data_IF_975133673366
#
_entry.id   IF_975133673366
#
_cell.length_a   1.000
_cell.length_b   1.000
_cell.length_c   1.000
_cell.angle_alpha   90.00
_cell.angle_beta   90.00
_cell.angle_gamma   90.00
#
_symmetry.space_group_name_H-M   'P 1'
#
loop_
_entity.id
_entity.type
_entity.pdbx_description
1 polymer ?
#
# COMPACT_ATOMS: atom_id res chain seq x y z
N UNK A 1 40.52 72.37 -5.57
CA UNK A 1 41.53 73.27 -4.93
C UNK A 1 41.43 72.25 -3.72
N UNK A 2 42.65 71.59 -3.18
CA UNK A 2 42.90 71.23 -1.54
C UNK A 2 42.58 70.59 -1.05
N UNK A 3 42.68 69.03 -0.36
CA UNK A 3 42.85 68.45 1.13
C UNK A 3 43.61 69.81 2.13
N UNK A 4 43.18 69.50 2.98
CA UNK A 4 44.57 68.64 4.04
C UNK A 4 43.96 67.90 5.31
N UNK A 5 44.59 66.59 5.46
CA UNK A 5 44.88 65.81 6.35
C UNK A 5 44.97 66.24 8.04
N UNK A 6 44.58 64.85 8.52
CA UNK A 6 44.98 65.07 10.33
C UNK A 6 44.80 65.43 11.71
N UNK A 7 44.25 64.31 12.29
CA UNK A 7 44.26 64.92 13.48
C UNK A 7 43.52 63.78 14.73
N UNK A 8 44.21 62.70 14.87
CA UNK A 8 43.52 61.76 16.13
C UNK A 8 43.58 62.34 17.07
N UNK A 9 42.57 62.25 18.13
CA UNK A 9 42.38 62.04 19.70
C UNK A 9 41.16 61.49 20.14
N UNK A 10 41.12 60.22 20.90
CA UNK A 10 40.92 60.00 21.96
C UNK A 10 38.98 60.48 22.32
N UNK A 11 38.37 59.72 22.43
CA UNK A 11 37.11 59.77 23.25
C UNK A 11 36.91 58.62 23.78
N UNK A 12 36.60 58.80 24.99
CA UNK A 12 36.18 57.96 26.20
C UNK A 12 34.49 57.58 25.96
N UNK A 13 34.04 56.88 25.51
CA UNK A 13 32.79 56.40 25.49
C UNK A 13 32.31 55.93 26.84
N UNK A 14 31.03 56.98 27.35
CA UNK A 14 30.51 56.43 28.73
C UNK A 14 29.00 55.55 28.10
N UNK A 15 29.30 54.46 29.12
CA UNK A 15 28.23 53.80 28.63
C UNK A 15 26.66 53.80 28.97
N UNK A 16 26.09 54.47 28.25
CA UNK A 16 24.37 54.48 28.57
C UNK A 16 23.72 53.03 28.13
N UNK A 17 23.21 52.02 29.14
CA UNK A 17 22.59 51.27 29.48
C UNK A 17 20.99 51.60 29.01
N UNK A 18 20.66 50.83 28.10
CA UNK A 18 19.25 50.90 27.52
C UNK A 18 18.89 49.52 27.91
N UNK A 19 18.18 49.89 28.72
CA UNK A 19 17.37 48.72 29.39
C UNK A 19 16.29 47.74 27.99
N UNK A 20 16.42 46.99 27.76
CA UNK A 20 15.64 46.15 26.63
C UNK A 20 14.88 45.12 27.75
N UNK A 21 13.65 45.47 27.67
CA UNK A 21 12.84 44.36 28.76
C UNK A 21 12.77 43.22 27.59
N UNK A 22 13.40 42.26 28.31
CA UNK A 22 13.37 40.89 27.60
C UNK A 22 12.10 40.03 27.09
N UNK A 23 11.61 40.41 26.71
CA UNK A 23 9.65 39.38 26.15
C UNK A 23 10.67 38.07 26.34
N UNK A 24 10.44 37.02 27.63
CA UNK A 24 10.41 36.00 27.18
C UNK A 24 9.35 35.40 26.58
N UNK A 25 9.44 34.86 25.54
CA UNK A 25 8.40 33.80 24.24
C UNK A 25 8.81 33.20 25.45
N UNK A 26 7.70 32.29 26.18
CA UNK A 26 7.62 30.89 26.69
C UNK A 26 7.27 30.63 24.92
N UNK A 27 8.01 29.70 24.13
CA UNK A 27 7.71 28.80 23.34
C UNK A 27 7.29 27.71 23.98
N UNK A 28 5.87 27.74 24.65
CA UNK A 28 5.35 26.34 24.93
C UNK A 28 4.84 25.97 23.64
N UNK A 29 5.17 24.89 22.63
CA UNK A 29 5.02 24.31 21.66
C UNK A 29 4.05 23.70 22.50
N UNK A 30 3.22 22.68 21.78
CA UNK A 30 2.56 21.48 22.10
C UNK A 30 2.82 20.71 22.82
N UNK A 31 2.66 20.02 23.52
CA UNK A 31 3.53 19.02 24.83
C UNK A 31 4.03 18.00 23.78
N UNK A 32 5.62 17.89 23.50
CA UNK A 32 5.86 16.74 22.53
C UNK A 32 5.26 15.14 23.40
N UNK A 33 4.56 14.77 22.02
CA UNK A 33 3.98 13.34 23.07
C UNK A 33 5.34 12.81 22.71
N UNK A 34 5.36 12.28 24.10
CA UNK A 34 6.50 11.39 24.59
C UNK A 34 6.19 9.81 23.80
N UNK A 35 7.33 10.10 22.93
CA UNK A 35 7.49 9.30 21.89
C UNK A 35 7.46 7.42 23.08
N UNK A 36 6.49 6.57 22.69
CA UNK A 36 6.15 5.35 23.12
C UNK A 36 7.28 4.52 23.08
N UNK A 37 7.59 3.70 24.56
CA UNK A 37 8.66 2.62 24.17
C UNK A 37 8.24 1.29 23.55
N UNK A 38 9.61 1.06 22.68
CA UNK A 38 9.10 0.29 21.63
C UNK A 38 9.15 -1.08 22.35
N UNK A 39 8.52 -2.33 22.21
CA UNK A 39 8.48 -2.86 21.67
C UNK A 39 7.13 -4.28 22.06
N UNK A 40 6.06 -4.19 21.12
CA UNK A 40 4.64 -4.63 21.06
C UNK A 40 3.81 -4.14 19.97
N UNK A 41 3.00 -5.12 19.74
CA UNK A 41 2.31 -4.71 18.35
C UNK A 41 1.23 -3.50 18.52
N UNK A 42 0.71 -2.30 17.96
CA UNK A 42 -0.14 -1.15 18.50
C UNK A 42 -1.59 -1.85 18.08
N UNK A 43 -2.56 -1.95 18.64
CA UNK A 43 -3.70 -2.18 18.72
C UNK A 43 -4.73 -1.15 18.67
N UNK A 44 -5.09 0.39 17.73
CA UNK A 44 -6.31 0.70 18.50
C UNK A 44 -7.60 -0.01 18.11
N UNK A 45 -8.54 0.30 19.05
CA UNK A 45 -10.32 -0.24 19.46
C UNK A 45 -11.20 1.09 18.79
N UNK A 46 -11.52 1.12 17.95
CA UNK A 46 -12.42 1.97 18.03
C UNK A 46 -13.74 1.78 18.32
N UNK A 47 -14.38 2.78 19.28
CA UNK A 47 -15.78 2.56 19.66
C UNK A 47 -17.02 1.51 18.35
N UNK A 48 -17.51 0.52 18.85
CA UNK A 48 -18.63 0.24 17.73
C UNK A 48 -19.99 1.13 17.76
N UNK A 49 -20.18 0.67 16.31
CA UNK A 49 -21.40 1.34 15.65
C UNK A 49 -22.74 0.49 16.24
N UNK A 50 -23.53 0.95 16.47
CA UNK A 50 -24.76 0.97 17.23
C UNK A 50 -25.82 0.71 15.68
N UNK A 51 -26.22 -0.65 14.88
CA UNK A 51 -26.91 -0.67 14.03
C UNK A 51 -28.08 -1.43 13.81
N UNK A 52 -28.58 -1.38 15.35
CA UNK A 52 -29.86 -1.50 16.04
C UNK A 52 -31.36 -0.86 15.46
N UNK A 53 -30.85 0.07 15.48
CA UNK A 53 -32.09 1.89 15.18
C UNK A 53 -32.56 1.88 16.24
N UNK A 54 -31.95 1.19 17.34
CA UNK A 54 -32.33 2.00 19.18
C UNK A 54 -31.25 3.19 19.95
N UNK A 55 -31.47 4.21 20.14
CA UNK A 55 -30.28 4.25 21.12
C UNK A 55 -30.41 3.80 22.87
N UNK A 56 -31.21 3.10 22.87
CA UNK A 56 -31.74 2.13 24.10
C UNK A 56 -30.55 0.96 24.21
N UNK A 57 -30.16 0.78 23.18
CA UNK A 57 -28.89 -0.28 22.94
C UNK A 57 -27.03 0.43 23.12
N UNK A 58 -27.38 1.71 22.68
CA UNK A 58 -26.15 2.32 23.04
C UNK A 58 -25.26 2.00 24.56
N UNK A 59 -26.11 1.32 25.39
CA UNK A 59 -25.13 0.95 26.59
C UNK A 59 -24.72 -0.05 26.44
N UNK A 60 -25.31 -0.92 25.86
CA UNK A 60 -25.34 -2.31 25.41
C UNK A 60 -24.17 -2.68 24.09
N UNK A 61 -24.02 -1.57 23.63
CA UNK A 61 -22.81 -1.35 22.42
C UNK A 61 -21.63 -1.33 23.03
N UNK A 62 -21.48 0.32 23.99
CA UNK A 62 -20.45 0.52 24.58
C UNK A 62 -19.95 -0.67 25.55
N UNK A 63 -20.81 -1.08 26.26
CA UNK A 63 -20.12 -2.44 27.31
C UNK A 63 -19.64 -3.94 26.47
N UNK A 64 -20.02 -4.16 25.09
CA UNK A 64 -19.46 -5.13 23.96
C UNK A 64 -17.90 -4.40 23.62
N UNK A 65 -18.08 -3.46 23.17
CA UNK A 65 -16.91 -2.54 22.96
C UNK A 65 -15.69 -2.73 24.03
N UNK A 66 -16.35 -2.40 25.58
CA UNK A 66 -15.39 -2.06 26.66
C UNK A 66 -14.73 -3.94 26.92
N UNK A 67 -16.01 -4.89 26.68
CA UNK A 67 -15.67 -6.40 26.85
C UNK A 67 -14.49 -7.10 25.36
N UNK A 68 -14.36 -6.60 24.77
CA UNK A 68 -13.77 -6.93 23.50
C UNK A 68 -12.02 -6.48 23.73
N UNK A 69 -12.20 -5.14 24.41
CA UNK A 69 -10.76 -4.09 25.02
C UNK A 69 -10.28 -5.18 26.30
N UNK A 70 -10.75 -5.23 26.97
CA UNK A 70 -10.65 -6.21 28.28
C UNK A 70 -9.94 -7.38 28.08
N UNK A 71 -10.30 -8.44 27.07
CA UNK A 71 -10.25 -9.10 26.79
C UNK A 71 -8.87 -9.32 26.05
N UNK A 72 -8.55 -8.17 24.68
CA UNK A 72 -7.27 -7.70 23.88
C UNK A 72 -5.86 -7.50 25.24
N UNK A 73 -6.64 -6.43 26.10
CA UNK A 73 -5.39 -5.67 26.97
C UNK A 73 -5.03 -6.65 27.82
N UNK A 74 -5.60 -7.88 28.40
CA UNK A 74 -5.05 -8.52 29.12
C UNK A 74 -3.75 -9.60 28.72
N UNK A 75 -3.33 -9.10 27.23
CA UNK A 75 -1.70 -9.65 27.00
C UNK A 75 -0.98 -8.37 27.27
N UNK A 76 0.55 -8.99 27.85
CA UNK A 76 1.52 -7.91 27.85
C UNK A 76 2.05 -8.01 26.91
N UNK A 77 1.67 -8.33 25.84
CA UNK A 77 2.30 -8.72 24.41
C UNK A 77 2.05 -7.55 22.84
N UNK A 78 0.34 -6.81 23.34
CA UNK A 78 0.01 -5.97 22.66
C UNK A 78 -0.15 -4.79 23.40
N UNK A 79 0.11 -3.22 22.66
CA UNK A 79 0.14 -2.34 22.95
C UNK A 79 -1.88 -1.59 22.42
N UNK A 80 -2.38 -1.33 23.51
CA UNK A 80 -3.42 -0.45 22.93
C UNK A 80 -3.72 0.91 23.20
N UNK A 81 -4.32 1.46 22.07
CA UNK A 81 -3.67 3.04 21.87
C UNK A 81 -4.96 3.54 22.99
N UNK A 82 -4.67 4.36 23.52
CA UNK A 82 -5.76 5.11 25.08
C UNK A 82 -6.89 5.54 24.23
N UNK A 83 -7.70 5.54 24.61
CA UNK A 83 -9.20 5.97 24.49
C UNK A 83 -9.36 7.58 23.87
N UNK A 84 -8.64 7.98 24.75
CA UNK A 84 -8.71 9.55 24.51
C UNK A 84 -7.68 10.15 23.64
N UNK A 85 -6.81 9.47 23.00
CA UNK A 85 -6.02 9.46 22.31
C UNK A 85 -6.98 9.51 20.71
N UNK A 86 -7.75 8.38 20.56
CA UNK A 86 -8.64 7.62 19.89
C UNK A 86 -9.68 8.48 19.34
N UNK A 87 -10.28 8.84 20.29
CA UNK A 87 -11.37 10.68 20.42
C UNK A 87 -10.70 11.24 20.09
N UNK A 88 -9.54 11.78 20.45
CA UNK A 88 -8.96 13.27 20.01
C UNK A 88 -8.72 13.38 18.12
N UNK A 89 -8.21 12.34 17.70
CA UNK A 89 -7.82 11.64 16.12
C UNK A 89 -9.15 12.03 15.64
N UNK A 90 -10.09 11.34 16.23
CA UNK A 90 -11.90 11.17 15.40
C UNK A 90 -12.29 12.51 15.60
N UNK A 91 -12.11 13.55 16.63
CA UNK A 91 -12.75 14.29 17.08
C UNK A 91 -11.91 15.82 15.83
N UNK A 92 -10.78 15.66 15.59
CA UNK A 92 -10.16 16.85 15.01
C UNK A 92 -10.52 16.71 13.82
N UNK A 93 -11.07 15.21 12.91
CA UNK A 93 -11.07 15.25 11.79
C UNK A 93 -12.24 15.49 10.68
N UNK A 94 -13.61 16.12 11.70
CA UNK A 94 -15.09 15.46 11.46
C UNK A 94 -15.43 14.81 11.10
N UNK A 95 -15.28 13.47 10.76
CA UNK A 95 -15.19 12.34 10.82
C UNK A 95 -16.41 11.38 10.84
N UNK A 96 -17.36 12.00 12.24
CA UNK A 96 -18.06 11.32 12.87
C UNK A 96 -19.83 11.19 12.09
N UNK A 97 -19.85 11.92 10.88
CA UNK A 97 -20.95 12.07 10.46
C UNK A 97 -20.86 11.62 9.07
N UNK A 98 -20.45 10.19 8.58
CA UNK A 98 -21.27 9.78 7.64
C UNK A 98 -20.60 8.15 7.59
N UNK A 99 -21.72 7.62 7.99
CA UNK A 99 -21.95 6.15 8.09
C UNK A 99 -21.54 4.93 7.15
N UNK A 100 -20.35 5.52 6.78
CA UNK A 100 -19.96 4.60 5.83
C UNK A 100 -18.27 4.76 6.14
N UNK A 101 -18.16 4.07 7.24
CA UNK A 101 -16.27 3.72 7.44
C UNK A 101 -15.78 3.29 6.46
N UNK A 102 -15.09 3.56 5.19
CA UNK A 102 -14.08 2.80 4.22
C UNK A 102 -12.73 2.21 4.72
N UNK A 103 -12.30 1.59 4.58
CA UNK A 103 -10.91 0.96 4.86
C UNK A 103 -10.64 1.75 4.56
N UNK A 104 -10.12 2.81 3.68
CA UNK A 104 -9.02 4.21 3.51
C UNK A 104 -8.96 4.91 4.36
N UNK A 105 -10.42 5.51 4.80
CA UNK A 105 -10.18 6.01 5.87
C UNK A 105 -9.66 5.58 7.15
N UNK A 106 -9.58 3.96 7.48
CA UNK A 106 -9.67 3.53 8.59
C UNK A 106 -7.77 3.31 8.58
N UNK A 107 -7.58 3.30 7.77
CA UNK A 107 -5.80 3.15 7.91
C UNK A 107 -4.85 4.44 7.67
N UNK A 108 -6.33 5.47 7.11
CA UNK A 108 -5.76 6.69 7.85
C UNK A 108 -5.34 6.83 9.36
N UNK A 109 -6.69 6.64 10.16
CA UNK A 109 -6.82 7.02 11.27
C UNK A 109 -5.76 6.11 12.25
N UNK A 110 -5.48 4.63 11.54
CA UNK A 110 -4.53 3.86 12.25
C UNK A 110 -3.27 4.71 12.21
N UNK A 111 -3.15 5.40 11.02
CA UNK A 111 -1.52 5.95 10.90
C UNK A 111 -1.27 6.79 11.60
N UNK A 112 -2.41 7.88 11.89
CA UNK A 112 -2.23 9.29 12.77
C UNK A 112 -2.02 8.78 14.45
N UNK A 113 -2.66 7.57 14.68
CA UNK A 113 -2.58 6.65 15.88
C UNK A 113 -1.49 5.92 16.26
N UNK A 114 -0.75 5.97 15.29
CA UNK A 114 0.22 4.84 15.94
C UNK A 114 0.24 3.45 15.72
N UNK A 115 -1.02 3.36 15.08
CA UNK A 115 -1.24 1.87 15.52
C UNK A 115 -1.21 0.68 14.15
N UNK A 116 -0.49 0.00 14.25
CA UNK A 116 -0.51 -1.32 13.05
C UNK A 116 -1.70 -1.83 13.09
N UNK A 117 -2.42 -2.32 14.07
CA UNK A 117 -3.87 -2.78 13.66
C UNK A 117 -5.06 -2.10 14.24
N UNK A 118 -6.53 -2.17 13.48
CA UNK A 118 -7.17 -1.72 14.51
C UNK A 118 -8.71 -2.41 14.29
N UNK A 119 -8.85 -2.74 15.40
CA UNK A 119 -10.37 -3.26 15.77
C UNK A 119 -11.59 -2.24 15.03
N UNK A 120 -12.74 -2.65 14.70
CA UNK A 120 -13.89 -2.56 13.96
C UNK A 120 -14.92 -3.31 14.77
N UNK A 121 -16.46 -3.12 14.69
CA UNK A 121 -17.26 -3.50 14.82
C UNK A 121 -18.76 -2.68 14.91
N UNK A 122 -20.11 -3.83 14.91
CA UNK A 122 -21.04 -2.88 14.77
C UNK A 122 -22.05 -4.10 15.52
N UNK A 123 -22.63 -3.71 16.66
CA UNK A 123 -23.88 -4.81 16.81
C UNK A 123 -25.38 -4.00 15.96
N UNK A 124 -25.81 -5.38 15.42
CA UNK A 124 -27.36 -4.44 14.81
C UNK A 124 -28.40 -5.47 15.21
N UNK A 125 -29.44 -5.78 14.92
CA UNK A 125 -30.59 -6.19 15.47
C UNK A 125 -31.64 -6.42 14.29
N UNK A 126 -31.41 -7.79 14.14
CA UNK A 126 -32.38 -8.25 13.05
C UNK A 126 -33.46 -9.04 13.71
N UNK A 127 -34.90 -9.13 13.23
CA UNK A 127 -35.61 -9.36 14.17
C UNK A 127 -35.80 -9.25 15.69
N UNK A 128 -35.46 -10.76 15.97
CA UNK A 128 -35.22 -11.47 17.28
C UNK A 128 -33.89 -11.56 17.74
N UNK A 129 -33.10 -11.69 16.66
CA UNK A 129 -31.42 -12.01 16.84
C UNK A 129 -30.35 -10.55 17.18
N UNK A 130 -29.51 -10.64 17.79
CA UNK A 130 -28.66 -10.05 17.82
C UNK A 130 -27.35 -10.25 17.00
N UNK A 131 -26.91 -9.49 15.99
CA UNK A 131 -25.75 -9.84 15.30
C UNK A 131 -24.89 -8.97 15.83
N UNK A 132 -23.39 -9.19 16.30
CA UNK A 132 -22.31 -9.04 16.29
C UNK A 132 -21.40 -8.88 15.11
N UNK A 133 -20.84 -8.05 14.30
CA UNK A 133 -19.73 -8.16 13.51
C UNK A 133 -18.33 -7.52 13.71
N UNK A 134 -17.35 -8.20 14.26
CA UNK A 134 -16.09 -7.82 15.05
C UNK A 134 -15.11 -7.98 13.21
N UNK A 135 -13.99 -6.52 13.00
CA UNK A 135 -13.14 -6.70 12.18
C UNK A 135 -11.65 -6.39 12.83
N UNK A 136 -10.55 -6.97 12.35
CA UNK A 136 -9.40 -6.58 12.37
C UNK A 136 -8.89 -6.42 11.24
N UNK A 137 -7.96 -4.89 11.28
CA UNK A 137 -7.95 -4.41 10.07
C UNK A 137 -6.06 -4.00 10.44
N UNK A 138 -5.31 -4.52 9.37
CA UNK A 138 -3.86 -3.81 8.96
C UNK A 138 -4.11 -2.44 8.53
N UNK A 139 -3.23 -1.66 9.61
CA UNK A 139 -3.00 -0.47 8.78
C UNK A 139 -1.97 -0.25 7.86
N UNK A 140 -0.63 -0.97 7.95
CA UNK A 140 -0.12 -0.95 6.58
C UNK A 140 -0.54 -1.47 4.96
N UNK A 141 -1.59 -2.48 4.89
CA UNK A 141 -2.00 -2.76 3.97
C UNK A 141 -3.63 -2.64 3.86
N UNK A 142 -3.95 -1.95 4.88
CA UNK A 142 -5.62 -1.61 4.49
C UNK A 142 -6.25 -3.14 4.28
N UNK A 143 -5.90 -4.36 4.42
CA UNK A 143 -6.11 -5.67 4.26
C UNK A 143 -7.09 -5.91 5.95
N UNK A 144 -8.37 -6.41 5.89
CA UNK A 144 -8.95 -7.17 6.86
C UNK A 144 -8.54 -8.36 7.17
N UNK A 145 -7.74 -8.62 8.23
CA UNK A 145 -7.24 -9.84 8.97
C UNK A 145 -7.78 -10.84 9.64
N UNK A 146 -9.01 -10.25 9.97
CA UNK A 146 -9.73 -11.28 10.51
C UNK A 146 -11.38 -10.52 10.65
N UNK A 147 -12.39 -11.36 10.32
CA UNK A 147 -13.84 -10.90 10.63
C UNK A 147 -14.42 -11.71 11.28
N UNK A 148 -15.16 -11.71 13.05
CA UNK A 148 -15.80 -12.91 13.40
C UNK A 148 -16.97 -12.06 13.33
N UNK A 149 -17.98 -13.16 13.71
CA UNK A 149 -19.38 -12.67 13.30
C UNK A 149 -20.28 -13.98 14.38
N UNK A 150 -20.78 -13.07 15.15
CA UNK A 150 -21.59 -14.13 16.28
C UNK A 150 -22.95 -13.25 16.34
N UNK A 151 -24.46 -14.53 16.33
CA UNK A 151 -25.62 -14.44 16.64
C UNK A 151 -26.37 -14.43 17.92
N UNK A 152 -26.77 -13.91 18.94
CA UNK A 152 -27.34 -14.26 19.97
C UNK A 152 -28.87 -13.71 19.86
N UNK A 153 -29.73 -14.78 20.55
CA UNK A 153 -31.54 -14.61 20.84
C UNK A 153 -31.20 -13.56 22.08
N UNK A 154 -30.45 -13.14 22.61
CA UNK A 154 -31.02 -13.15 23.64
C UNK A 154 -30.04 -11.59 24.15
N UNK A 155 -29.96 -10.35 24.85
CA UNK A 155 -29.07 -9.17 25.06
C UNK A 155 -28.19 -9.98 25.88
N UNK A 156 -28.39 -10.54 26.97
CA UNK A 156 -28.05 -10.93 27.93
C UNK A 156 -26.66 -12.01 27.70
N UNK A 157 -26.33 -12.38 26.51
CA UNK A 157 -25.38 -13.26 25.66
C UNK A 157 -24.61 -12.93 24.66
N UNK A 158 -25.22 -11.49 24.41
CA UNK A 158 -23.98 -10.50 23.86
C UNK A 158 -22.97 -10.57 24.37
N UNK A 159 -22.70 -10.12 25.44
CA UNK A 159 -21.45 -9.80 26.29
C UNK A 159 -20.15 -10.77 26.31
N UNK A 160 -20.87 -12.64 26.83
CA UNK A 160 -20.23 -13.42 26.46
C UNK A 160 -19.77 -13.89 25.13
N UNK A 161 -20.43 -13.44 24.13
CA UNK A 161 -20.07 -13.98 22.86
C UNK A 161 -19.19 -12.91 22.04
N UNK A 162 -18.85 -11.66 22.51
CA UNK A 162 -18.15 -10.37 22.60
C UNK A 162 -16.79 -10.96 23.00
N UNK A 163 -17.05 -11.34 24.40
CA UNK A 163 -15.90 -11.91 24.92
C UNK A 163 -14.79 -12.56 24.41
N UNK A 164 -15.45 -13.89 23.77
CA UNK A 164 -15.17 -14.90 23.10
C UNK A 164 -14.67 -14.90 21.98
N UNK A 165 -15.21 -13.39 20.76
CA UNK A 165 -14.37 -12.92 20.15
C UNK A 165 -13.80 -11.92 20.15
N UNK A 166 -13.54 -11.35 21.07
CA UNK A 166 -12.39 -10.80 21.65
C UNK A 166 -11.03 -11.29 22.16
N UNK A 167 -11.42 -12.83 22.34
CA UNK A 167 -10.27 -13.84 22.78
C UNK A 167 -9.81 -14.51 21.26
N UNK A 168 -10.90 -14.70 20.51
CA UNK A 168 -10.09 -14.96 18.90
C UNK A 168 -9.20 -13.51 18.35
N UNK A 169 -9.91 -12.36 18.60
CA UNK A 169 -9.08 -11.35 17.83
C UNK A 169 -7.86 -11.46 18.51
N UNK A 170 -7.88 -11.55 20.07
CA UNK A 170 -6.06 -11.57 20.76
C UNK A 170 -5.49 -12.90 20.20
N UNK A 171 -6.19 -13.57 19.86
CA UNK A 171 -5.65 -14.98 19.33
C UNK A 171 -4.93 -14.34 17.78
N UNK A 172 -5.63 -14.25 16.80
CA UNK A 172 -5.49 -13.68 15.69
C UNK A 172 -4.32 -12.66 15.71
N UNK A 173 -4.23 -11.32 16.08
CA UNK A 173 -3.12 -10.68 16.58
C UNK A 173 -2.39 -10.69 17.37
N UNK A 174 -2.30 -12.28 18.28
CA UNK A 174 -0.91 -13.01 18.39
C UNK A 174 -0.29 -13.72 17.46
N UNK A 175 -1.63 -14.24 16.71
CA UNK A 175 -1.13 -15.27 15.47
C UNK A 175 -0.18 -14.15 14.22
N UNK A 176 -0.49 -13.35 14.60
CA UNK A 176 0.95 -12.05 14.04
C UNK A 176 2.45 -12.54 14.73
N UNK A 177 2.56 -13.27 15.30
CA UNK A 177 3.77 -14.24 15.48
C UNK A 177 4.24 -15.30 14.46
N UNK A 178 4.57 -14.80 13.24
CA UNK A 178 5.68 -14.51 12.66
C UNK A 178 5.67 -16.37 12.05
N UNK A 179 4.89 -16.88 11.87
CA UNK A 179 4.97 -18.33 11.41
C UNK A 179 6.31 -17.98 10.24
N UNK A 180 7.52 -18.93 9.82
CA UNK A 180 7.91 -18.08 9.10
C UNK A 180 8.13 -20.13 7.53
N UNK A 181 8.23 -18.90 6.79
CA UNK A 181 7.82 -19.96 5.73
C UNK A 181 9.18 -20.28 4.66
N UNK A 182 9.43 -21.49 4.30
CA UNK A 182 10.68 -21.56 2.92
C UNK A 182 9.95 -21.92 1.82
N UNK A 183 9.74 -20.60 0.69
CA UNK A 183 9.76 -20.87 -0.41
C UNK A 183 10.78 -21.28 -1.30
N UNK A 184 11.14 -22.39 -2.54
CA UNK A 184 11.63 -22.80 -2.88
C UNK A 184 11.15 -22.50 -4.15
N UNK A 185 12.22 -22.01 -5.23
CA UNK A 185 11.76 -21.92 -6.55
C UNK A 185 13.01 -22.26 -7.62
N UNK A 186 12.27 -22.75 -9.14
CA UNK A 186 13.46 -23.17 -9.90
C UNK A 186 13.44 -21.80 -10.90
N UNK A 187 14.60 -21.05 -11.54
CA UNK A 187 14.99 -20.06 -12.04
C UNK A 187 15.36 -20.62 -13.46
N UNK A 188 14.76 -20.52 -14.51
CA UNK A 188 14.87 -20.72 -15.74
C UNK A 188 14.04 -21.00 -17.04
N UNK A 189 14.02 -21.64 -17.69
CA UNK A 189 12.94 -21.89 -18.79
C UNK A 189 12.38 -23.23 -18.10
N UNK A 190 10.99 -22.76 -17.97
CA UNK A 190 9.66 -23.75 -17.82
C UNK A 190 10.00 -25.35 -17.90
N UNK A 191 10.99 -25.97 -18.64
CA UNK A 191 11.01 -27.24 -19.13
C UNK A 191 12.60 -27.64 -18.11
N UNK A 192 12.78 -26.98 -16.75
CA UNK A 192 13.78 -27.45 -16.19
C UNK A 192 15.34 -27.94 -16.21
N UNK A 193 15.42 -27.07 -17.50
CA UNK A 193 16.86 -27.04 -17.94
C UNK A 193 17.47 -25.60 -17.04
N UNK A 194 18.32 -25.58 -15.80
CA UNK A 194 18.87 -25.11 -15.39
C UNK A 194 19.97 -23.96 -15.92
N UNK A 195 19.73 -23.34 -16.56
CA UNK A 195 20.43 -22.03 -17.49
C UNK A 195 21.33 -21.52 -16.45
N UNK A 196 22.84 -21.75 -16.55
CA UNK A 196 23.53 -20.78 -15.77
C UNK A 196 23.55 -19.26 -15.81
N UNK A 197 22.96 -18.85 -14.36
CA UNK A 197 22.37 -17.15 -14.08
C UNK A 197 23.75 -16.78 -13.61
N UNK A 198 24.48 -15.83 -14.71
CA UNK A 198 24.86 -14.73 -13.90
C UNK A 198 25.14 -13.85 -12.89
N UNK A 199 26.09 -13.49 -12.12
CA UNK A 199 26.07 -13.03 -10.74
C UNK A 199 25.33 -11.80 -10.53
N UNK A 200 25.36 -11.19 -11.77
CA UNK A 200 24.19 -9.51 -11.53
C UNK A 200 22.90 -10.05 -11.82
N UNK A 201 22.51 -11.21 -13.07
CA UNK A 201 21.07 -11.66 -13.06
C UNK A 201 20.90 -12.42 -11.83
N UNK A 202 21.48 -13.29 -10.75
CA UNK A 202 21.08 -13.30 -9.65
C UNK A 202 20.67 -12.36 -8.29
N UNK A 203 21.40 -11.35 -8.65
CA UNK A 203 21.28 -10.12 -7.65
C UNK A 203 20.11 -9.45 -7.81
N UNK A 204 20.15 -9.07 -9.36
CA UNK A 204 18.60 -8.40 -10.06
C UNK A 204 17.57 -9.43 -9.66
N UNK A 205 17.91 -10.47 -9.95
CA UNK A 205 16.61 -11.52 -9.28
C UNK A 205 16.10 -11.53 -7.96
N UNK A 206 16.83 -11.46 -6.61
CA UNK A 206 17.03 -11.41 -5.11
C UNK A 206 16.28 -9.71 -4.88
N UNK A 207 16.92 -9.06 -5.72
CA UNK A 207 16.13 -7.54 -5.35
C UNK A 207 15.19 -7.26 -5.23
N UNK A 208 14.58 -7.55 -6.86
CA UNK A 208 12.97 -7.80 -7.08
C UNK A 208 12.26 -8.86 -6.27
N UNK A 209 12.53 -10.01 -5.60
CA UNK A 209 11.93 -10.63 -5.04
C UNK A 209 11.75 -10.53 -3.91
N UNK A 210 13.09 -9.33 -2.50
CA UNK A 210 13.03 -8.56 -1.66
C UNK A 210 11.68 -7.55 -1.86
N UNK A 211 11.92 -6.73 -2.79
CA UNK A 211 10.24 -5.41 -3.21
C UNK A 211 8.74 -6.37 -3.40
N UNK A 212 9.11 -7.42 -3.66
CA UNK A 212 7.92 -8.33 -3.33
C UNK A 212 7.19 -8.44 -2.06
N UNK A 213 8.27 -9.13 -1.71
CA UNK A 213 7.78 -10.19 -0.61
C UNK A 213 7.33 -8.92 0.64
N UNK A 214 8.29 -7.46 0.38
CA UNK A 214 7.71 -6.26 1.20
C UNK A 214 6.77 -6.26 1.16
N UNK A 215 6.15 -6.19 -0.31
CA UNK A 215 4.78 -5.33 -1.08
C UNK A 215 3.62 -6.09 -0.28
N UNK A 216 3.74 -7.47 -0.66
CA UNK A 216 3.06 -8.66 0.10
C UNK A 216 3.00 -8.35 1.67
N UNK A 217 3.80 -7.03 2.31
CA UNK A 217 3.44 -7.08 3.77
C UNK A 217 4.51 -8.07 4.73
N UNK A 218 5.75 -8.56 3.99
CA UNK A 218 6.15 -9.70 4.81
C UNK A 218 7.36 -9.11 4.74
N UNK A 219 8.92 -9.76 5.15
CA UNK A 219 10.01 -9.84 5.30
C UNK A 219 10.46 -11.11 5.07
N UNK A 220 11.82 -10.36 4.45
CA UNK A 220 12.91 -12.01 4.21
C UNK A 220 14.10 -11.90 5.38
N UNK A 221 13.88 -13.27 6.09
CA UNK A 221 15.32 -13.62 6.93
C UNK A 221 16.40 -14.11 6.15
N UNK A 222 16.35 -15.06 5.16
CA UNK A 222 17.79 -15.65 4.34
C UNK A 222 17.11 -15.69 3.43
N UNK A 223 17.67 -15.42 2.18
CA UNK A 223 17.85 -15.28 0.79
C UNK A 223 18.80 -16.01 0.09
N UNK A 224 18.71 -16.89 -0.53
CA UNK A 224 19.68 -17.17 -1.74
C UNK A 224 19.46 -17.67 -3.20
N UNK A 225 20.06 -17.24 -3.76
CA UNK A 225 19.87 -18.03 -5.25
C UNK A 225 21.63 -19.05 -5.61
N UNK A 226 21.10 -20.17 -6.24
CA UNK A 226 22.37 -20.76 -6.40
C UNK A 226 22.05 -21.85 -7.42
N UNK A 227 22.57 -21.87 -8.86
CA UNK A 227 22.38 -22.89 -9.66
C UNK A 227 20.99 -22.73 -10.68
N UNK A 228 20.66 -21.63 -10.13
CA UNK A 228 18.88 -21.06 -10.73
C UNK A 228 17.70 -21.91 -9.55
N UNK A 229 18.50 -22.30 -7.84
CA UNK A 229 17.70 -22.79 -7.12
C UNK A 229 17.56 -21.06 -6.42
N UNK A 230 16.41 -20.50 -6.11
CA UNK A 230 16.47 -19.41 -4.98
C UNK A 230 15.20 -20.21 -4.40
N UNK A 231 15.63 -19.66 -2.73
CA UNK A 231 15.09 -20.14 -1.54
C UNK A 231 14.94 -19.26 -0.57
N UNK A 232 13.66 -18.90 0.01
CA UNK A 232 13.43 -17.62 0.40
C UNK A 232 12.83 -17.93 1.69
N UNK A 233 13.52 -17.48 3.02
CA UNK A 233 13.06 -17.84 4.42
C UNK A 233 12.46 -16.50 4.48
N UNK A 234 10.95 -16.56 4.56
CA UNK A 234 10.15 -14.98 4.88
C UNK A 234 9.06 -15.29 6.06
N UNK A 235 8.91 -13.93 6.69
CA UNK A 235 8.01 -13.68 7.38
C UNK A 235 6.88 -12.95 7.16
N UNK A 236 6.19 -12.47 8.61
CA UNK A 236 5.06 -11.69 8.42
C UNK A 236 4.01 -11.81 6.99
N UNK A 237 4.09 -12.94 6.76
CA UNK A 237 3.05 -13.57 5.36
C UNK A 237 1.80 -13.63 6.23
N UNK A 238 0.38 -13.04 5.23
CA UNK A 238 -0.93 -13.31 5.39
C UNK A 238 -1.15 -14.80 4.86
N UNK A 239 -0.77 -15.08 3.40
CA UNK A 239 -0.83 -16.23 2.77
C UNK A 239 0.40 -16.81 2.13
N UNK A 240 0.66 -17.64 2.58
CA UNK A 240 2.12 -17.84 1.79
C UNK A 240 2.31 -18.54 0.37
N UNK A 241 0.93 -19.44 0.03
CA UNK A 241 0.52 -19.49 -1.44
C UNK A 241 0.23 -18.31 -2.45
N UNK A 242 -0.65 -17.48 -1.67
CA UNK A 242 -0.78 -15.79 -2.52
C UNK A 242 0.43 -15.55 -2.81
N UNK A 243 0.97 -15.54 -1.71
CA UNK A 243 2.78 -14.83 -1.88
C UNK A 243 3.78 -15.29 -2.84
N UNK A 244 3.51 -16.48 -3.42
CA UNK A 244 4.05 -17.89 -4.20
C UNK A 244 3.72 -17.53 -5.54
N UNK A 245 2.88 -17.21 -5.68
CA UNK A 245 1.69 -16.65 -6.83
C UNK A 245 2.55 -15.11 -7.34
N UNK A 246 2.27 -14.71 -6.52
CA UNK A 246 2.53 -13.72 -6.85
C UNK A 246 4.11 -12.97 -7.01
N UNK A 247 4.80 -14.04 -6.66
CA UNK A 247 6.56 -13.71 -6.55
C UNK A 247 6.79 -14.39 -8.58
N UNK A 248 6.13 -15.07 -8.44
CA UNK A 248 6.35 -15.81 -10.02
C UNK A 248 5.52 -14.82 -10.92
N UNK A 249 4.67 -13.89 -10.79
CA UNK A 249 3.81 -13.30 -11.44
C UNK A 249 4.90 -12.45 -12.50
N UNK A 250 5.32 -12.79 -13.55
CA UNK A 250 5.78 -11.26 -14.15
C UNK A 250 4.93 -10.26 -14.79
N UNK A 251 4.98 -8.79 -14.62
CA UNK A 251 3.44 -8.16 -15.34
C UNK A 251 4.77 -7.38 -15.96
N UNK A 252 4.29 -6.83 -17.24
CA UNK A 252 5.30 -5.81 -18.26
C UNK A 252 3.96 -5.04 -18.70
N UNK A 253 4.75 -3.87 -18.42
CA UNK A 253 3.83 -2.74 -18.89
C UNK A 253 4.87 -2.10 -19.85
N UNK A 254 4.19 -1.36 -21.02
CA UNK A 254 5.13 -0.95 -22.20
C UNK A 254 4.06 0.43 -22.29
N UNK A 255 4.96 1.44 -22.95
CA UNK A 255 3.83 2.24 -24.11
C UNK A 255 4.43 2.13 -25.22
N UNK A 256 3.99 2.22 -26.12
CA UNK A 256 3.87 2.01 -27.56
C UNK A 256 2.82 3.26 -28.77
N UNK A 257 3.81 3.86 -29.30
CA UNK A 257 2.66 4.61 -29.97
C UNK A 257 1.67 3.77 -31.26
N UNK A 258 0.38 4.68 -31.48
CA UNK A 258 -0.44 3.84 -31.88
C UNK A 258 -0.48 4.75 -33.31
N UNK A 259 -0.81 3.69 -34.41
CA UNK A 259 -1.00 4.17 -35.63
C UNK A 259 -1.86 4.79 -35.67
N UNK A 260 -2.36 5.86 -36.46
CA UNK A 260 -3.25 6.62 -36.68
C UNK A 260 -4.16 5.97 -38.00
N UNK A 261 -4.83 4.75 -37.65
CA UNK A 261 -5.28 4.20 -38.67
C UNK A 261 -6.92 3.63 -38.10
N UNK A 262 -7.85 4.03 -38.61
CA UNK A 262 -9.14 3.15 -38.41
C UNK A 262 -9.31 2.05 -37.70
N UNK A 263 -10.11 1.27 -38.51
CA UNK A 263 -9.84 -0.46 -38.22
C UNK A 263 -9.06 -1.45 -39.20
N UNK A 264 -7.75 -1.40 -38.23
CA UNK A 264 -6.31 -2.05 -38.96
C UNK A 264 -6.52 -3.27 -39.53
N UNK A 265 -5.75 -3.69 -40.29
CA UNK A 265 -5.97 -5.07 -40.80
C UNK A 265 -4.54 -5.46 -40.76
N UNK A 266 -4.28 -7.29 -40.86
CA UNK A 266 -2.86 -7.63 -41.05
C UNK A 266 -2.33 -6.58 -42.18
N UNK A 267 -2.98 -6.05 -43.26
CA UNK A 267 -2.19 -5.86 -44.80
C UNK A 267 -2.21 -4.28 -44.75
N UNK A 268 -2.77 -3.61 -44.05
CA UNK A 268 -2.86 -1.67 -43.83
C UNK A 268 -1.64 -1.99 -42.50
N UNK A 269 -1.13 -2.53 -41.69
CA UNK A 269 -0.18 -2.29 -40.74
C UNK A 269 1.04 -2.06 -41.17
N UNK A 270 1.80 -0.43 -41.09
CA UNK A 270 2.81 -0.21 -41.45
C UNK A 270 3.85 -0.91 -40.76
N UNK A 271 5.12 -0.95 -41.49
CA UNK A 271 6.61 -1.84 -41.46
C UNK A 271 6.76 -0.69 -39.92
N UNK A 272 6.95 -2.03 -38.75
CA UNK A 272 7.43 -0.98 -37.85
C UNK A 272 6.12 -1.35 -36.71
N UNK A 273 5.03 -1.79 -37.09
CA UNK A 273 3.79 -2.13 -36.53
C UNK A 273 3.52 -2.98 -36.38
N UNK A 274 2.45 -3.50 -35.05
CA UNK A 274 2.47 -4.73 -34.87
C UNK A 274 0.45 -4.46 -34.18
N UNK A 275 -0.53 -5.25 -35.01
CA UNK A 275 -1.70 -5.35 -34.38
C UNK A 275 -1.30 -6.27 -32.51
N UNK A 276 -2.78 -5.37 -31.92
CA UNK A 276 -3.05 -5.63 -30.26
C UNK A 276 -4.71 -5.76 -30.70
N UNK A 277 -4.71 -6.39 -29.61
CA UNK A 277 -6.24 -6.18 -29.27
C UNK A 277 -6.27 -4.94 -27.62
N UNK A 278 -7.18 -3.81 -28.26
CA UNK A 278 -7.61 -3.07 -27.40
C UNK A 278 -9.07 -3.59 -26.70
N UNK A 279 -9.52 -3.05 -25.26
CA UNK A 279 -10.84 -3.49 -24.85
C UNK A 279 -10.94 -5.14 -23.94
N UNK A 280 -12.09 -5.14 -23.18
CA UNK A 280 -12.13 -6.20 -22.43
C UNK A 280 -13.35 -6.68 -23.19
N UNK A 281 -14.16 -8.01 -22.65
CA UNK A 281 -14.72 -8.89 -22.97
C UNK A 281 -16.31 -8.29 -23.25
N UNK A 282 -16.28 -7.90 -24.46
CA UNK A 282 -17.41 -7.57 -25.45
C UNK A 282 -17.33 -6.64 -26.59
N UNK A 283 -15.81 -5.75 -27.01
CA UNK A 283 -15.43 -4.84 -28.02
C UNK A 283 -14.32 -5.17 -27.99
N UNK A 284 -13.84 -6.21 -28.63
CA UNK A 284 -12.45 -5.82 -29.36
C UNK A 284 -12.51 -5.07 -30.61
N UNK A 285 -11.45 -4.09 -30.43
CA UNK A 285 -10.92 -3.47 -31.04
C UNK A 285 -9.49 -3.79 -31.99
N UNK A 286 -9.49 -3.65 -33.22
CA UNK A 286 -7.71 -4.19 -33.79
C UNK A 286 -7.40 -2.67 -33.43
N UNK A 287 -5.86 -2.73 -33.19
CA UNK A 287 -5.28 -1.28 -32.32
C UNK A 287 -3.78 -1.72 -33.33
N UNK A 288 -3.22 -1.04 -34.16
CA UNK A 288 -1.80 -1.01 -34.35
C UNK A 288 -1.09 -0.16 -33.64
N UNK A 289 0.11 -0.79 -33.17
CA UNK A 289 0.38 -0.36 -32.14
C UNK A 289 2.23 -0.67 -32.89
N UNK A 290 3.14 0.37 -31.98
CA UNK A 290 4.31 0.50 -32.51
C UNK A 290 5.13 -0.89 -31.77
N UNK A 291 6.52 -1.67 -33.29
CA UNK A 291 6.44 -3.46 -32.70
C UNK A 291 7.50 -2.70 -31.34
N UNK A 292 8.29 -1.61 -31.29
CA UNK A 292 9.42 -1.48 -30.15
C UNK A 292 8.52 -0.58 -29.32
N UNK A 293 8.75 -0.73 -28.36
CA UNK A 293 7.88 0.39 -27.08
C UNK A 293 8.96 1.38 -26.80
N UNK A 294 8.09 2.23 -26.37
CA UNK A 294 9.02 3.59 -26.46
C UNK A 294 9.96 3.89 -24.87
N UNK A 295 8.84 3.61 -23.64
CA UNK A 295 8.97 2.79 -22.62
C UNK A 295 8.30 1.89 -22.36
N UNK A 296 9.45 1.10 -20.36
CA UNK A 296 8.91 0.32 -20.47
C UNK A 296 8.76 0.28 -18.82
N UNK A 297 8.37 -0.87 -18.15
CA UNK A 297 8.05 -0.81 -16.85
C UNK A 297 9.57 -0.68 -16.05
N UNK A 298 10.17 -0.58 -16.59
CA UNK A 298 11.89 -0.88 -16.03
C UNK A 298 11.99 0.48 -15.34
N UNK A 299 11.64 1.54 -15.76
CA UNK A 299 12.15 3.10 -15.17
C UNK A 299 10.78 3.48 -14.33
N UNK A 300 10.51 2.28 -13.36
CA UNK A 300 9.32 2.75 -12.43
C UNK A 300 10.29 2.81 -11.05
N UNK A 301 10.19 3.82 -10.28
CA UNK A 301 10.36 4.51 -8.74
C UNK A 301 9.21 3.77 -8.19
N UNK A 302 8.12 4.18 -8.39
CA UNK A 302 6.64 3.31 -7.53
C UNK A 302 5.47 3.62 -8.47
N UNK A 303 4.85 2.57 -7.81
CA UNK A 303 3.06 2.38 -8.31
C UNK A 303 2.42 1.91 -6.75
N UNK A 304 1.36 2.72 -6.96
CA UNK A 304 0.19 2.89 -5.84
C UNK A 304 -0.54 2.94 -6.71
N UNK A 305 -1.95 2.01 -5.83
CA UNK A 305 -3.42 2.47 -6.15
C UNK A 305 -4.20 3.51 -5.55
N UNK A 306 -4.96 4.23 -6.64
CA UNK A 306 -5.70 5.30 -5.91
C UNK A 306 -6.90 4.81 -6.55
N UNK A 307 -7.78 5.97 -6.12
CA UNK A 307 -9.50 5.77 -6.79
C UNK A 307 -9.82 6.96 -8.10
N UNK A 308 -10.77 6.74 -8.74
CA UNK A 308 -10.87 7.73 -9.72
C UNK A 308 -11.93 8.15 -9.36
N UNK A 309 -12.84 9.60 -10.12
CA UNK A 309 -13.88 10.41 -9.97
C UNK A 309 -14.84 9.04 -9.43
N UNK A 310 -15.66 8.09 -9.86
CA UNK A 310 -16.09 7.17 -10.25
C UNK A 310 -15.95 6.06 -9.00
N UNK A 311 -14.95 6.05 -7.75
CA UNK A 311 -14.50 4.87 -7.22
C UNK A 311 -14.05 3.87 -7.31
N UNK A 312 -13.70 3.81 -8.84
CA UNK A 312 -12.84 2.62 -9.59
C UNK A 312 -11.42 2.66 -9.00
N UNK A 313 -11.05 0.87 -9.01
CA UNK A 313 -9.06 0.90 -8.77
C UNK A 313 -8.44 1.82 -9.79
N UNK A 314 -7.27 2.72 -9.95
CA UNK A 314 -6.31 2.59 -10.62
C UNK A 314 -5.05 2.79 -10.45
N UNK A 315 -4.03 2.77 -11.09
CA UNK A 315 -2.78 2.78 -10.62
C UNK A 315 -2.11 3.92 -10.53
N UNK A 316 -1.53 4.99 -9.68
CA UNK A 316 -0.57 5.68 -10.36
C UNK A 316 1.19 5.59 -10.09
N UNK A 317 1.97 5.62 -11.54
CA UNK A 317 3.06 5.31 -11.74
C UNK A 317 3.84 6.60 -11.22
N UNK A 318 4.93 6.48 -10.46
CA UNK A 318 5.96 7.67 -10.85
C UNK A 318 7.25 6.43 -11.31
N UNK A 319 7.69 7.13 -12.22
CA UNK A 319 9.24 7.13 -12.90
C UNK A 319 10.25 7.52 -12.39
N UNK A 320 11.15 6.71 -12.49
CA UNK A 320 12.84 7.41 -11.94
C UNK A 320 13.11 8.63 -12.70
N UNK A 321 14.62 9.16 -12.61
CA UNK A 321 14.67 10.28 -13.36
C UNK A 321 14.77 9.90 -14.79
N UNK A 322 15.57 8.45 -14.66
CA UNK A 322 16.00 8.31 -16.35
C UNK A 322 14.17 8.23 -17.27
N UNK A 323 13.25 7.49 -16.75
CA UNK A 323 12.05 7.34 -17.21
C UNK A 323 11.46 8.67 -17.14
N UNK A 324 11.74 9.67 -16.22
CA UNK A 324 10.92 10.87 -16.48
C UNK A 324 11.20 11.73 -17.62
N UNK A 325 12.39 11.71 -17.95
CA UNK A 325 13.06 12.48 -18.59
C UNK A 325 12.87 11.59 -20.23
N UNK A 326 12.98 10.18 -20.21
CA UNK A 326 12.21 9.85 -21.41
C UNK A 326 10.69 10.04 -22.00
N UNK A 327 10.30 10.18 -20.64
CA UNK A 327 8.99 9.94 -20.50
C UNK A 327 8.08 11.40 -21.34
N UNK A 328 8.94 12.29 -20.43
CA UNK A 328 9.21 13.32 -21.02
C UNK A 328 9.34 14.07 -22.47
N UNK A 329 10.25 13.63 -22.97
CA UNK A 329 10.75 13.50 -24.35
C UNK A 329 9.80 13.21 -25.32
N UNK A 330 9.56 11.70 -25.11
CA UNK A 330 8.62 10.96 -25.59
C UNK A 330 6.92 11.59 -26.01
N UNK A 331 6.36 12.16 -25.32
CA UNK A 331 5.42 12.66 -24.90
C UNK A 331 5.24 13.83 -25.69
N UNK A 332 6.41 15.12 -25.70
CA UNK A 332 6.53 16.50 -26.15
C UNK A 332 6.63 16.02 -27.55
N UNK A 333 7.38 14.75 -28.02
CA UNK A 333 7.99 14.51 -30.01
C UNK A 333 6.49 14.08 -30.07
N UNK A 334 5.53 13.46 -29.86
CA UNK A 334 4.09 12.97 -30.28
C UNK A 334 2.83 13.62 -29.37
N UNK A 335 2.68 15.05 -29.49
CA UNK A 335 1.33 15.73 -29.68
C UNK A 335 0.90 15.65 -30.62
N UNK A 336 -0.59 15.50 -29.96
CA UNK A 336 -1.76 14.49 -30.54
C UNK A 336 -1.81 13.25 -31.65
N UNK A 337 -0.86 12.57 -30.82
CA UNK A 337 -0.81 11.20 -31.26
C UNK A 337 -0.92 10.25 -30.07
N UNK A 338 -1.46 9.27 -30.55
CA UNK A 338 -2.76 8.26 -29.31
C UNK A 338 -1.43 7.07 -28.67
N UNK A 339 -1.01 7.10 -27.73
CA UNK A 339 -0.23 6.46 -26.66
C UNK A 339 -0.69 5.27 -26.29
N UNK A 340 -0.36 4.13 -26.75
CA UNK A 340 -0.89 2.66 -26.11
C UNK A 340 -0.13 2.46 -24.85
N UNK A 341 -1.20 1.87 -23.76
CA UNK A 341 -0.79 1.56 -22.40
C UNK A 341 -0.56 -0.02 -22.35
N UNK A 342 0.62 -0.82 -22.78
CA UNK A 342 0.26 -2.16 -22.48
C UNK A 342 0.60 -3.20 -21.30
N UNK A 343 -0.53 -3.85 -20.38
CA UNK A 343 0.09 -4.67 -19.70
C UNK A 343 0.08 -6.45 -20.56
N UNK A 344 1.33 -6.91 -20.16
CA UNK A 344 1.43 -8.51 -20.88
C UNK A 344 1.10 -8.56 -22.14
N UNK A 345 1.12 -7.61 -22.90
CA UNK A 345 1.20 -7.40 -24.41
C UNK A 345 -0.27 -7.35 -24.93
N UNK A 346 -1.47 -6.52 -23.60
CA UNK A 346 -2.87 -6.02 -23.90
C UNK A 346 -2.91 -4.84 -23.77
N UNK A 347 -3.82 -4.10 -24.61
CA UNK A 347 -3.61 -2.83 -24.71
C UNK A 347 -4.61 -2.21 -23.80
N UNK A 348 -4.60 -1.99 -22.56
CA UNK A 348 -5.76 -1.04 -21.83
C UNK A 348 -5.90 0.10 -21.81
N UNK A 349 -5.49 0.89 -22.69
CA UNK A 349 -5.86 2.25 -22.94
C UNK A 349 -4.62 2.59 -24.12
N UNK A 350 -5.69 3.94 -25.02
CA UNK A 350 -5.00 4.56 -25.80
C UNK A 350 -5.43 5.92 -25.82
N UNK A 351 -4.81 6.63 -24.81
CA UNK A 351 -5.18 7.96 -24.53
C UNK A 351 -4.23 9.32 -25.39
N UNK A 352 -5.27 10.10 -26.23
CA UNK A 352 -3.89 11.21 -27.17
C UNK A 352 -3.72 11.97 -25.89
N UNK A 353 -1.97 11.92 -26.39
CA UNK A 353 -1.01 13.11 -26.21
C UNK A 353 -1.63 14.31 -26.23
N UNK A 354 -1.88 14.90 -25.45
CA UNK A 354 -2.28 16.60 -25.32
C UNK A 354 -1.19 17.52 -25.44
N UNK A 355 -0.17 17.06 -23.79
CA UNK A 355 0.85 17.72 -23.59
C UNK A 355 2.20 17.34 -23.55
N UNK A 356 3.40 17.92 -23.41
CA UNK A 356 4.61 17.09 -22.68
C UNK A 356 4.74 17.02 -21.26
N UNK A 357 4.62 15.69 -20.86
CA UNK A 357 4.63 15.58 -19.40
C UNK A 357 5.63 14.95 -18.96
N UNK A 358 6.33 16.48 -17.93
CA UNK A 358 7.50 16.63 -17.55
C UNK A 358 7.42 16.35 -16.12
N UNK A 359 6.29 15.81 -15.18
CA UNK A 359 6.17 15.35 -14.39
C UNK A 359 6.52 13.96 -13.75
N UNK A 360 6.78 13.07 -14.90
CA UNK A 360 7.25 11.74 -14.81
C UNK A 360 5.99 11.07 -13.72
N UNK A 361 5.00 11.34 -14.15
CA UNK A 361 3.85 10.34 -13.58
C UNK A 361 2.47 9.83 -14.34
N UNK A 362 2.07 8.78 -14.63
CA UNK A 362 0.98 8.41 -15.39
C UNK A 362 -0.14 7.40 -14.28
N UNK A 363 -1.00 7.10 -14.90
CA UNK A 363 -2.25 6.85 -14.52
C UNK A 363 -2.51 5.49 -15.33
N UNK A 364 -2.75 4.41 -14.74
CA UNK A 364 -3.28 3.50 -15.32
C UNK A 364 -4.72 3.04 -15.18
N UNK A 365 -5.80 3.47 -15.56
CA UNK A 365 -7.00 2.83 -15.80
C UNK A 365 -7.69 1.66 -16.34
N UNK A 366 -8.46 0.26 -15.86
CA UNK A 366 -8.79 -0.43 -16.38
C UNK A 366 -10.00 -1.04 -15.41
N UNK A 367 -10.61 -2.25 -16.01
CA UNK A 367 -11.55 -2.43 -14.67
C UNK A 367 -10.88 -3.20 -13.94
N UNK A 368 -10.32 -2.76 -12.92
CA UNK A 368 -8.94 -3.82 -11.99
C UNK A 368 -10.54 -4.39 -10.93
N UNK A 369 -10.10 -4.79 -10.53
CA UNK A 369 -10.98 -5.37 -8.93
C UNK A 369 -9.59 -4.74 -7.88
N UNK A 370 -10.20 -4.62 -6.30
CA UNK A 370 -8.58 -3.93 -5.61
C UNK A 370 -7.65 -4.45 -5.12
N UNK A 371 -8.18 -6.35 -5.80
CA UNK A 371 -7.04 -7.03 -5.50
C UNK A 371 -6.13 -6.96 -6.55
N UNK A 372 -6.85 -7.44 -7.92
CA UNK A 372 -6.04 -6.95 -9.07
C UNK A 372 -5.01 -5.69 -9.05
N UNK A 373 -5.76 -4.51 -8.43
CA UNK A 373 -4.83 -3.29 -8.57
C UNK A 373 -4.05 -4.09 -7.81
N UNK A 374 -3.82 -3.79 -5.96
CA UNK A 374 -2.86 -4.16 -5.69
C UNK A 374 -1.57 -5.06 -6.19
N UNK A 375 -1.84 -6.15 -6.92
CA UNK A 375 -0.83 -6.78 -7.52
C UNK A 375 -0.64 -6.35 -8.31
N UNK A 376 -0.78 -5.85 -9.08
CA UNK A 376 -0.40 -5.05 -10.10
C UNK A 376 0.57 -4.07 -9.41
N UNK A 377 0.28 -3.39 -8.78
CA UNK A 377 0.67 -2.39 -8.04
C UNK A 377 2.05 -2.49 -7.36
N UNK A 378 2.45 -3.80 -6.61
CA UNK A 378 3.60 -5.04 -5.94
C UNK A 378 4.13 -5.11 -7.35
N UNK A 379 3.63 -5.57 -8.07
CA UNK A 379 4.62 -5.79 -9.30
C UNK A 379 5.36 -4.84 -10.32
N UNK A 380 4.38 -4.15 -10.44
CA UNK A 380 5.18 -2.54 -10.98
C UNK A 380 6.14 -2.13 -10.41
N UNK A 381 6.26 -1.89 -9.32
CA UNK A 381 6.90 -1.42 -8.03
C UNK A 381 8.07 -2.17 -8.22
N UNK A 382 8.08 -3.61 -7.68
CA UNK A 382 9.02 -4.40 -7.55
C UNK A 382 10.36 -4.36 -9.21
N UNK A 383 9.77 -4.09 -10.42
CA UNK A 383 10.03 -4.55 -11.26
C UNK A 383 9.56 -5.97 -12.17
N UNK A 384 10.37 -5.72 -13.36
CA UNK A 384 10.07 -7.24 -14.50
C UNK A 384 11.50 -8.27 -13.79
N UNK A 385 10.41 -9.44 -13.83
CA UNK A 385 11.52 -10.40 -13.61
C UNK A 385 12.61 -10.96 -14.88
N UNK A 386 14.23 -10.92 -14.44
CA UNK A 386 15.01 -11.70 -15.72
C UNK A 386 14.70 -12.85 -16.22
N UNK A 387 14.17 -13.66 -15.66
CA UNK A 387 13.79 -14.64 -15.91
C UNK A 387 12.29 -15.56 -15.53
N UNK A 388 11.93 -16.60 -16.02
CA UNK A 388 10.53 -17.47 -15.19
C UNK A 388 10.89 -17.93 -14.09
N UNK A 389 10.12 -18.12 -12.93
CA UNK A 389 10.08 -18.43 -11.69
C UNK A 389 9.05 -19.82 -11.81
N UNK A 390 9.40 -21.07 -11.03
CA UNK A 390 8.79 -22.01 -10.94
C UNK A 390 8.60 -22.70 -9.44
N UNK A 391 7.58 -22.71 -8.52
CA UNK A 391 7.26 -22.99 -7.38
C UNK A 391 8.07 -24.66 -7.49
N UNK A 392 8.91 -24.49 -6.55
CA UNK A 392 9.17 -26.02 -6.37
C UNK A 392 9.15 -26.96 -4.83
N UNK A 393 8.95 -25.65 -3.91
CA UNK A 393 8.76 -26.14 -2.80
C UNK A 393 7.81 -24.78 -1.57
N UNK A 394 6.78 -25.41 -0.62
CA UNK A 394 6.81 -24.51 0.09
C UNK A 394 6.60 -25.44 1.61
N UNK A 395 7.29 -25.12 2.82
CA UNK A 395 8.00 -25.57 3.82
C UNK A 395 7.17 -24.22 5.33
N UNK A 396 6.63 -24.87 5.78
CA UNK A 396 6.58 -24.25 7.11
C UNK A 396 7.40 -24.90 8.27
N UNK A 397 8.26 -23.39 8.11
CA UNK A 397 9.20 -23.62 9.60
C UNK A 397 9.10 -23.84 10.69
N UNK A 398 7.63 -23.19 11.59
CA UNK A 398 7.55 -23.11 12.68
C UNK A 398 7.69 -22.19 13.20
N UNK A 399 6.95 -21.45 14.46
CA UNK A 399 7.13 -20.33 14.71
C UNK A 399 8.34 -20.00 15.21
N UNK A 400 8.17 -18.41 15.47
CA UNK A 400 9.99 -18.42 15.63
C UNK A 400 9.91 -18.53 17.25
N UNK A 401 11.71 -18.57 17.64
CA UNK A 401 12.09 -18.59 19.35
C UNK A 401 11.45 -17.57 19.73
#
# INVERSE_FOLDING_TARGET
MKNPILGCRRKTRVAAAIALSSFLLLAGGPPAIPAAPAKGLTLAVLDFENATGSTAHDSLVKAMTDTILTAVVKSERVQVVERSRVKAVLLEQQWTLTGLMDTGKMTYVGKMLAADQIVLGTLSRVEKEWIGNVRLLDVKTGRILMAEMFEEKEASKVLPAARKAGELLLRAVQRGKKESYRLTFLAGRGDGSGEKMTAGQEEKLLGILQKKVEGYGGSIRRASCREGKVELEVEEIADPLELAGGLMKNDILEFRLVADLGDPTPQTVPAGFELKREGGKGSERSIAVSAKPLLTGENIAGASIALDSMNRPTILVQFDPQGTSRFSRMTGENIGRRLAILLNGEVLASPVIREEIRGGKAQISGNFTLDEAFRLSVNLKAGTLPMTLSLAGLEKLGPLP
#
